data_IF_508771629382
#
_entry.id   IF_508771629382
#
_cell.length_a   1.000
_cell.length_b   1.000
_cell.length_c   1.000
_cell.angle_alpha   90.00
_cell.angle_beta   90.00
_cell.angle_gamma   90.00
#
_symmetry.space_group_name_H-M   'P 1'
#
loop_
_entity.id
_entity.type
_entity.pdbx_description
1 polymer ?
#
# COMPACT_ATOMS: atom_id res chain seq x y z
N UNK A 1 -5.10 -3.94 16.74
CA UNK A 1 -4.40 -3.14 17.56
C UNK A 1 -4.51 -2.55 18.17
N UNK A 2 -3.71 -1.37 16.92
CA UNK A 2 -3.90 0.38 17.36
C UNK A 2 -4.99 0.97 17.11
N UNK A 3 -4.89 1.44 18.98
CA UNK A 3 -5.75 2.47 19.31
C UNK A 3 -6.47 1.86 20.09
N UNK A 4 -6.38 0.52 20.60
CA UNK A 4 -6.67 -0.48 21.41
C UNK A 4 -5.82 -1.01 22.38
N UNK A 5 -4.69 -0.74 22.52
CA UNK A 5 -3.36 -0.89 23.53
C UNK A 5 -3.75 -0.26 24.92
N UNK A 6 -3.01 -1.21 26.00
CA UNK A 6 -3.19 -0.71 27.36
C UNK A 6 -2.04 0.51 27.04
N UNK A 7 -1.89 1.24 28.35
CA UNK A 7 -0.70 2.30 28.02
C UNK A 7 0.76 1.94 27.79
N UNK A 8 1.03 0.53 28.95
CA UNK A 8 2.23 0.07 28.80
C UNK A 8 2.05 -1.32 27.27
N UNK A 9 1.43 -1.17 26.58
CA UNK A 9 1.74 -1.59 24.89
C UNK A 9 1.64 -0.84 24.02
N UNK A 10 2.48 -1.00 23.87
CA UNK A 10 2.44 0.48 22.39
C UNK A 10 2.31 -0.83 20.55
N UNK A 11 1.69 -0.30 19.98
CA UNK A 11 1.71 -0.97 18.57
C UNK A 11 2.57 -0.22 17.94
N UNK A 12 3.65 -0.77 17.18
CA UNK A 12 4.66 -0.05 16.62
C UNK A 12 4.20 -1.16 15.11
N UNK A 13 4.85 0.24 14.29
CA UNK A 13 4.66 -0.44 12.72
C UNK A 13 5.78 0.17 12.28
N UNK A 14 6.86 -1.21 11.86
CA UNK A 14 8.36 -1.01 12.09
C UNK A 14 8.84 -0.99 10.34
N UNK A 15 8.22 -0.78 9.62
CA UNK A 15 7.79 -0.19 8.09
C UNK A 15 7.18 1.17 8.15
N UNK A 16 7.24 1.84 7.36
CA UNK A 16 7.03 3.21 7.01
C UNK A 16 7.39 3.72 5.74
N UNK A 17 5.99 3.94 4.73
CA UNK A 17 6.15 3.93 3.26
C UNK A 17 7.16 3.56 2.50
N UNK A 18 6.63 2.17 2.73
CA UNK A 18 8.02 1.00 2.09
C UNK A 18 9.52 0.90 1.98
N UNK A 19 9.81 1.45 3.44
CA UNK A 19 11.01 1.30 4.25
C UNK A 19 11.28 1.03 5.30
N UNK A 20 12.27 0.62 6.15
CA UNK A 20 12.68 -0.07 7.66
C UNK A 20 12.83 1.30 8.38
N UNK A 21 12.42 1.10 9.08
CA UNK A 21 11.88 2.54 10.16
C UNK A 21 12.87 2.72 11.49
N UNK A 22 12.03 1.38 11.48
CA UNK A 22 13.05 0.35 13.41
C UNK A 22 13.54 -0.99 12.75
N UNK A 23 14.95 -0.92 12.48
CA UNK A 23 15.32 -2.16 12.29
C UNK A 23 15.49 -3.77 13.20
N UNK A 24 15.28 -2.94 14.75
CA UNK A 24 14.71 -4.21 15.46
C UNK A 24 13.89 -4.92 15.81
N UNK A 25 12.92 -4.11 15.31
CA UNK A 25 11.19 -4.26 15.32
C UNK A 25 10.95 -5.48 13.90
N UNK A 26 11.92 -4.56 13.13
CA UNK A 26 11.80 -5.25 11.54
C UNK A 26 12.30 -6.74 11.61
N UNK A 27 13.16 -6.86 12.16
CA UNK A 27 14.16 -8.14 12.26
C UNK A 27 13.16 -8.90 13.27
N UNK A 28 12.43 -9.00 14.28
CA UNK A 28 11.91 -9.54 14.93
C UNK A 28 10.13 -10.11 14.37
N UNK A 29 9.87 -8.96 13.52
CA UNK A 29 8.28 -9.20 12.70
C UNK A 29 8.97 -10.38 11.66
N UNK A 30 10.39 -10.30 11.31
CA UNK A 30 10.75 -11.06 10.20
C UNK A 30 10.91 -12.65 10.78
N UNK A 31 11.39 -12.59 12.06
CA UNK A 31 12.11 -13.57 12.54
C UNK A 31 10.51 -14.54 13.05
N UNK A 32 9.69 -13.95 13.21
CA UNK A 32 8.26 -14.57 14.03
C UNK A 32 8.01 -14.99 12.68
N UNK A 33 7.60 -14.34 11.24
CA UNK A 33 7.12 -14.41 10.19
C UNK A 33 7.90 -16.00 9.66
N UNK A 34 9.13 -16.10 9.70
CA UNK A 34 10.00 -16.97 9.75
C UNK A 34 9.51 -18.58 10.41
N UNK A 35 8.96 -18.31 11.76
CA UNK A 35 9.15 -19.05 12.36
C UNK A 35 7.56 -19.93 12.33
N UNK A 36 6.96 -18.65 12.01
CA UNK A 36 5.52 -19.52 11.79
C UNK A 36 5.11 -19.95 10.44
N UNK A 37 6.04 -19.65 9.32
CA UNK A 37 5.90 -20.44 8.12
C UNK A 37 6.82 -21.76 8.21
N UNK A 38 8.25 -21.74 8.83
CA UNK A 38 8.67 -22.87 8.99
C UNK A 38 8.79 -23.98 9.62
N UNK A 39 7.50 -23.31 10.34
CA UNK A 39 7.27 -24.38 11.62
C UNK A 39 8.01 -25.30 12.39
N UNK A 40 9.29 -24.80 12.80
CA UNK A 40 10.30 -25.05 13.70
C UNK A 40 11.34 -26.32 13.18
N UNK A 41 11.09 -25.92 11.53
CA UNK A 41 12.54 -27.20 10.96
C UNK A 41 13.66 -26.32 11.04
N UNK A 42 14.31 -27.33 11.42
CA UNK A 42 15.91 -27.47 11.44
C UNK A 42 16.16 -26.21 10.53
N UNK A 43 16.28 -26.68 9.10
CA UNK A 43 16.77 -25.59 8.31
C UNK A 43 16.64 -24.83 7.95
N UNK A 44 17.74 -23.72 8.22
CA UNK A 44 16.65 -21.93 7.76
C UNK A 44 16.58 -21.62 6.30
N UNK A 45 15.52 -20.95 6.43
CA UNK A 45 14.79 -20.90 5.07
C UNK A 45 15.38 -20.35 3.93
N UNK A 46 15.40 -20.66 2.68
CA UNK A 46 15.53 -19.36 1.79
C UNK A 46 14.58 -18.33 1.64
N UNK A 47 14.55 -17.41 1.25
CA UNK A 47 13.05 -16.40 1.64
C UNK A 47 13.41 -15.57 0.01
N UNK A 48 12.01 -14.95 -0.23
CA UNK A 48 11.88 -13.86 -1.52
C UNK A 48 11.51 -12.77 -0.66
N UNK A 49 11.55 -11.47 -0.54
CA UNK A 49 11.16 -10.33 -0.35
C UNK A 49 10.91 -9.28 -1.08
N UNK A 50 9.59 -8.78 -0.97
CA UNK A 50 9.21 -7.51 -2.31
C UNK A 50 9.89 -6.23 -1.55
N UNK A 51 10.07 -5.42 -2.64
CA UNK A 51 10.62 -4.49 -2.71
C UNK A 51 9.92 -3.15 -3.48
N UNK A 52 9.50 -1.93 -2.77
CA UNK A 52 9.09 -0.65 -3.87
C UNK A 52 10.18 -0.84 -5.36
N UNK A 53 10.07 -0.10 -5.97
CA UNK A 53 10.47 -0.16 -6.95
C UNK A 53 11.51 1.37 -7.43
N UNK A 54 11.42 1.58 -6.35
CA UNK A 54 12.31 3.04 -5.88
C UNK A 54 13.34 2.90 -4.98
N UNK A 55 13.15 1.69 -4.05
CA UNK A 55 13.87 1.24 -2.89
C UNK A 55 15.68 1.56 -3.25
N UNK A 56 16.29 2.44 -2.59
CA UNK A 56 18.05 2.64 -2.84
C UNK A 56 18.07 1.41 -2.60
N UNK A 57 19.65 1.35 -3.14
CA UNK A 57 20.66 0.40 -2.63
C UNK A 57 21.13 -0.03 -1.01
N UNK A 58 21.04 1.05 -0.40
CA UNK A 58 21.23 1.17 1.07
C UNK A 58 19.65 0.76 1.78
N UNK A 59 18.84 1.03 1.15
CA UNK A 59 17.27 0.12 2.02
C UNK A 59 17.48 -1.43 1.70
N UNK A 60 18.15 -1.68 -0.15
CA UNK A 60 17.40 -2.92 -0.67
C UNK A 60 19.01 -3.65 0.48
N UNK A 61 19.98 -3.49 0.92
CA UNK A 61 21.13 -4.43 1.54
C UNK A 61 20.52 -4.52 3.08
N UNK A 62 19.91 -2.95 3.59
CA UNK A 62 18.77 -3.05 5.14
C UNK A 62 18.03 -4.14 5.20
N UNK A 63 17.13 -4.44 4.28
CA UNK A 63 16.25 -5.36 4.00
C UNK A 63 17.12 -6.90 4.45
N UNK A 64 17.68 -6.86 3.25
CA UNK A 64 18.51 -8.07 3.14
C UNK A 64 19.16 -8.66 4.75
N UNK A 65 19.67 -7.45 5.10
CA UNK A 65 20.57 -7.98 6.98
C UNK A 65 19.54 -8.08 7.41
N UNK A 66 18.23 -7.69 7.32
CA UNK A 66 17.38 -7.59 8.82
C UNK A 66 16.92 -9.04 8.72
N UNK A 67 16.79 -9.74 6.97
CA UNK A 67 15.84 -10.82 7.06
C UNK A 67 17.09 -11.81 7.37
N UNK A 68 18.03 -11.85 6.69
CA UNK A 68 19.55 -12.77 7.43
C UNK A 68 19.73 -13.12 8.63
N UNK A 69 19.62 -11.87 9.69
CA UNK A 69 19.67 -11.44 11.12
C UNK A 69 18.45 -12.26 11.88
N UNK A 70 17.44 -12.39 11.26
CA UNK A 70 16.58 -12.92 11.46
C UNK A 70 16.31 -14.48 11.26
N UNK A 71 17.27 -15.03 10.73
CA UNK A 71 18.04 -16.40 10.81
C UNK A 71 17.39 -17.21 9.41
N UNK A 72 17.01 -16.18 7.68
CA UNK A 72 16.97 -16.76 6.26
C UNK A 72 18.48 -17.46 6.26
N UNK A 73 18.82 -18.46 5.42
CA UNK A 73 19.52 -18.82 4.99
C UNK A 73 20.10 -18.06 3.70
N UNK A 74 19.46 -17.77 2.87
CA UNK A 74 19.56 -16.72 1.86
C UNK A 74 18.48 -15.72 1.38
N UNK A 75 18.64 -14.64 1.48
CA UNK A 75 17.59 -13.49 0.46
C UNK A 75 17.53 -13.59 -0.57
N UNK A 76 16.33 -13.41 -1.53
CA UNK A 76 16.05 -13.04 -2.70
C UNK A 76 15.25 -11.40 -2.61
N UNK A 77 15.47 -10.44 -3.68
CA UNK A 77 14.23 -9.56 -3.53
C UNK A 77 13.75 -9.44 -4.81
N UNK A 78 12.37 -9.50 -4.89
CA UNK A 78 11.87 -9.17 -6.08
C UNK A 78 11.28 -7.78 -5.88
N UNK A 79 11.14 -6.97 -6.98
CA UNK A 79 10.61 -6.06 -6.85
C UNK A 79 8.62 -6.29 -6.85
N UNK A 80 8.19 -4.93 -5.99
CA UNK A 80 6.82 -5.19 -6.09
C UNK A 80 5.86 -5.35 -7.41
N UNK A 81 5.96 -4.62 -8.45
CA UNK A 81 4.97 -4.80 -9.80
C UNK A 81 5.66 -6.19 -10.29
N UNK A 82 6.64 -6.46 -10.21
CA UNK A 82 6.82 -7.75 -10.78
C UNK A 82 6.29 -8.72 -9.81
N UNK A 83 6.03 -8.87 -8.97
CA UNK A 83 5.35 -9.69 -7.49
C UNK A 83 4.34 -9.69 -8.38
N UNK A 84 3.76 -8.71 -8.46
CA UNK A 84 2.02 -8.67 -8.51
C UNK A 84 1.46 -9.18 -9.56
N UNK A 85 2.65 -9.15 -11.05
CA UNK A 85 2.23 -9.30 -12.16
C UNK A 85 2.24 -10.99 -12.06
N UNK A 86 3.22 -11.73 -11.96
CA UNK A 86 3.79 -13.01 -11.53
C UNK A 86 2.30 -13.56 -10.89
N UNK A 87 1.73 -12.95 -9.53
CA UNK A 87 0.89 -13.34 -8.92
C UNK A 87 -0.27 -12.99 -9.82
N UNK A 88 -0.90 -12.66 -9.96
CA UNK A 88 -2.04 -12.60 -11.25
C UNK A 88 -1.56 -12.94 -12.72
N UNK A 89 -0.82 -14.02 -13.11
CA UNK A 89 -0.57 -15.18 -13.67
C UNK A 89 -0.32 -14.52 -14.76
N UNK A 90 0.22 -13.30 -14.85
CA UNK A 90 0.67 -12.74 -16.65
C UNK A 90 1.94 -13.37 -16.91
N UNK A 91 2.61 -13.60 -18.06
CA UNK A 91 3.69 -13.44 -18.65
C UNK A 91 4.11 -12.69 -19.01
N UNK A 92 5.15 -12.61 -18.34
CA UNK A 92 6.18 -11.22 -18.52
C UNK A 92 7.20 -11.82 -19.37
N UNK A 93 7.31 -12.59 -19.78
CA UNK A 93 8.98 -13.03 -20.77
C UNK A 93 8.58 -12.81 -21.88
N UNK A 94 7.07 -12.16 -22.22
CA UNK A 94 7.21 -11.55 -23.67
C UNK A 94 7.34 -10.49 -23.98
N UNK A 95 7.92 -10.17 -25.26
CA UNK A 95 8.44 -8.77 -25.80
C UNK A 95 7.14 -7.87 -25.16
N UNK A 96 6.37 -7.94 -24.70
CA UNK A 96 4.52 -7.11 -25.10
C UNK A 96 4.95 -6.25 -23.60
N UNK A 97 4.51 -4.91 -23.79
CA UNK A 97 4.84 -4.26 -22.60
C UNK A 97 3.48 -4.32 -22.04
N UNK A 98 3.52 -4.88 -20.75
CA UNK A 98 2.39 -4.55 -19.58
C UNK A 98 2.59 -4.21 -18.60
N UNK A 99 1.32 -3.26 -18.28
CA UNK A 99 1.65 -2.18 -17.41
C UNK A 99 0.85 -2.91 -16.11
N UNK A 100 1.58 -2.36 -15.11
CA UNK A 100 0.91 -2.60 -13.92
C UNK A 100 1.18 -1.23 -12.75
N UNK A 101 0.08 -0.98 -11.91
CA UNK A 101 -0.38 -0.33 -10.92
C UNK A 101 -0.41 -0.83 -9.50
N UNK A 102 0.03 -0.86 -8.88
CA UNK A 102 0.30 -1.35 -7.35
C UNK A 102 0.36 -0.26 -6.30
N UNK A 103 -1.11 -0.47 -5.48
CA UNK A 103 -1.47 0.81 -4.74
C UNK A 103 -1.47 -0.39 -3.00
N UNK A 104 -0.17 0.22 -2.42
CA UNK A 104 -0.26 -0.89 -0.84
C UNK A 104 -0.84 0.31 -0.04
N UNK A 105 -0.40 0.03 1.58
CA UNK A 105 -0.49 0.34 2.21
C UNK A 105 0.25 1.86 2.65
N UNK A 106 1.55 1.75 2.29
CA UNK A 106 2.40 3.09 2.33
C UNK A 106 2.84 3.85 1.40
N UNK A 107 2.88 2.93 0.26
CA UNK A 107 3.52 3.08 -1.52
C UNK A 107 2.30 2.90 -2.86
N UNK A 108 2.47 3.90 -3.69
CA UNK A 108 1.73 3.06 -5.01
C UNK A 108 3.21 3.11 -5.90
N UNK A 109 2.95 2.03 -6.71
CA UNK A 109 4.04 1.37 -7.85
C UNK A 109 3.40 1.64 -9.00
N UNK A 110 3.68 2.32 -10.19
CA UNK A 110 3.83 1.85 -11.26
C UNK A 110 5.09 1.80 -12.21
N UNK A 111 4.21 0.77 -12.84
CA UNK A 111 5.29 0.29 -13.80
C UNK A 111 4.85 -0.45 -15.10
N UNK A 112 5.65 -0.54 -15.99
CA UNK A 112 5.56 -1.40 -17.56
C UNK A 112 6.60 -2.11 -17.26
N UNK A 113 6.50 -3.80 -17.53
CA UNK A 113 7.22 -4.62 -17.55
C UNK A 113 7.53 -5.45 -18.81
N UNK A 114 8.79 -5.96 -19.55
CA UNK A 114 8.22 -6.46 -20.69
C UNK A 114 9.64 -7.61 -20.68
N UNK A 115 9.46 -8.77 -21.23
CA UNK A 115 11.24 -9.27 -20.64
C UNK A 115 11.86 -9.63 -19.42
N UNK A 116 10.30 -10.06 -18.60
CA UNK A 116 11.65 -10.17 -17.47
C UNK A 116 11.47 -9.23 -16.87
N UNK A 117 12.04 -7.49 -17.14
CA UNK A 117 12.63 -6.66 -16.85
C UNK A 117 11.47 -5.26 -16.27
N UNK A 118 11.49 -4.35 -15.77
CA UNK A 118 11.06 -3.53 -15.74
C UNK A 118 11.83 -2.49 -16.78
N UNK A 119 10.52 -1.58 -17.62
CA UNK A 119 11.00 -0.80 -18.76
C UNK A 119 10.91 0.40 -18.22
N UNK A 120 10.23 1.01 -17.45
CA UNK A 120 10.00 2.02 -16.73
C UNK A 120 9.13 2.09 -15.66
N UNK A 121 9.36 2.84 -14.52
CA UNK A 121 8.73 2.82 -12.89
C UNK A 121 8.81 4.29 -12.51
N UNK A 122 7.87 4.33 -11.94
CA UNK A 122 7.29 5.43 -10.35
C UNK A 122 6.74 4.69 -9.25
N UNK A 123 7.44 5.30 -8.39
CA UNK A 123 6.66 4.94 -6.78
C UNK A 123 6.50 6.64 -5.84
N UNK A 124 5.72 6.62 -5.29
CA UNK A 124 5.42 7.55 -4.57
C UNK A 124 4.42 6.86 -3.03
N UNK A 125 4.95 7.97 -2.02
CA UNK A 125 4.48 7.76 -0.71
C UNK A 125 2.95 7.92 -0.64
N UNK A 126 2.03 7.24 -1.79
CA UNK A 126 0.64 7.89 -1.17
C UNK A 126 0.21 6.57 -1.99
N UNK A 127 -1.16 6.29 -0.98
CA UNK A 127 -1.49 5.13 -0.63
C UNK A 127 -2.31 4.58 0.66
N UNK A 128 -2.92 4.00 0.64
CA UNK A 128 -3.88 3.72 1.94
C UNK A 128 -4.15 4.62 3.18
N UNK A 129 -2.74 4.33 3.73
CA UNK A 129 -2.43 4.93 4.70
C UNK A 129 -2.75 6.41 4.53
N UNK A 130 -2.04 7.31 3.78
CA UNK A 130 -2.55 8.33 3.28
C UNK A 130 -3.82 8.42 3.20
N UNK A 131 -4.94 8.27 1.94
CA UNK A 131 -6.38 8.15 2.05
C UNK A 131 -6.84 8.03 3.47
N UNK A 132 -6.68 6.85 4.54
CA UNK A 132 -7.48 7.13 5.86
C UNK A 132 -7.10 8.63 6.53
N UNK A 133 -5.72 8.64 6.49
CA UNK A 133 -5.25 10.08 7.17
C UNK A 133 -6.15 11.05 6.83
N UNK A 134 -6.34 11.43 5.28
CA UNK A 134 -7.28 12.34 4.80
C UNK A 134 -8.57 12.35 5.08
N UNK A 135 -9.30 11.39 5.60
CA UNK A 135 -10.40 10.38 5.60
C UNK A 135 -10.59 11.30 6.91
N UNK A 136 -9.87 10.91 8.12
CA UNK A 136 -10.09 11.55 9.63
C UNK A 136 -10.02 13.20 9.38
N UNK A 137 -8.57 13.68 8.82
CA UNK A 137 -8.73 15.20 8.89
C UNK A 137 -9.88 15.66 8.58
N UNK A 138 -10.96 15.14 6.96
CA UNK A 138 -11.86 15.93 6.32
C UNK A 138 -13.44 15.37 7.22
N UNK A 139 -13.47 14.24 7.79
CA UNK A 139 -14.50 14.03 9.27
C UNK A 139 -14.19 14.86 10.26
N UNK A 140 -13.03 15.07 10.62
CA UNK A 140 -12.61 16.07 12.18
C UNK A 140 -12.74 17.82 11.61
N UNK A 141 -12.55 17.82 10.38
CA UNK A 141 -12.88 19.52 10.02
C UNK A 141 -14.33 19.90 9.88
N UNK A 142 -14.95 18.69 9.18
CA UNK A 142 -16.55 19.16 8.61
C UNK A 142 -17.18 18.96 10.02
N UNK A 143 -17.11 17.77 10.57
CA UNK A 143 -18.52 17.13 11.35
C UNK A 143 -17.53 17.20 13.39
N UNK A 144 -16.33 17.76 13.59
CA UNK A 144 -15.89 18.07 14.52
C UNK A 144 -15.61 16.82 15.98
N UNK A 145 -16.05 15.53 14.96
CA UNK A 145 -15.57 13.95 15.40
C UNK A 145 -14.21 13.79 15.35
N UNK A 146 -13.81 13.18 16.22
CA UNK A 146 -12.29 12.26 15.72
C UNK A 146 -12.85 11.10 15.73
N UNK A 147 -12.22 10.50 14.81
CA UNK A 147 -11.98 8.99 14.61
C UNK A 147 -10.85 8.48 14.21
N UNK A 148 -10.79 6.76 14.68
CA UNK A 148 -9.79 6.21 14.66
C UNK A 148 -9.35 5.66 13.34
N UNK A 149 -7.79 5.54 12.73
CA UNK A 149 -7.71 4.92 11.70
C UNK A 149 -8.57 3.50 10.74
N UNK A 150 -8.84 2.77 11.43
CA UNK A 150 -9.64 1.51 11.41
C UNK A 150 -10.87 2.26 11.25
N UNK A 151 -11.93 2.98 11.84
CA UNK A 151 -13.17 3.19 11.63
C UNK A 151 -12.91 4.35 10.26
N UNK A 152 -11.52 4.87 9.87
CA UNK A 152 -11.59 5.31 8.54
C UNK A 152 -11.13 4.66 7.58
N UNK A 153 -10.24 3.61 7.52
CA UNK A 153 -10.19 2.36 6.79
C UNK A 153 -11.41 1.26 6.20
N UNK A 154 -12.35 0.97 7.11
CA UNK A 154 -13.75 0.76 6.84
C UNK A 154 -14.28 1.14 6.42
N UNK A 155 -14.52 3.17 6.18
CA UNK A 155 -15.80 4.08 5.62
C UNK A 155 -14.82 3.45 4.17
N UNK A 156 -13.38 4.23 4.05
CA UNK A 156 -12.53 4.28 3.01
C UNK A 156 -12.92 2.46 1.92
N UNK A 157 -13.24 1.60 2.37
CA UNK A 157 -13.44 0.27 2.04
C UNK A 157 -14.63 -0.48 1.50
N UNK A 158 -15.95 0.46 2.46
CA UNK A 158 -17.12 0.30 2.11
C UNK A 158 -17.99 1.28 1.52
N UNK A 159 -17.97 2.62 1.48
CA UNK A 159 -18.53 3.80 0.84
C UNK A 159 -17.45 4.54 -0.04
N UNK A 160 -16.05 4.29 -0.68
CA UNK A 160 -15.61 5.25 -1.30
C UNK A 160 -15.68 5.05 -2.60
N UNK A 161 -15.81 5.86 -3.32
CA UNK A 161 -16.03 6.15 -4.68
C UNK A 161 -15.33 7.55 -5.53
N UNK A 162 -13.83 7.39 -5.85
CA UNK A 162 -13.56 8.36 -6.62
C UNK A 162 -13.49 9.19 -8.20
N UNK A 163 -14.83 8.43 -8.88
CA UNK A 163 -14.78 8.92 -9.74
C UNK A 163 -16.38 9.41 -10.13
N UNK A 164 -17.12 8.86 -9.40
CA UNK A 164 -18.56 9.41 -9.33
C UNK A 164 -19.67 9.12 -8.54
N UNK A 165 -19.17 10.11 -6.83
CA UNK A 165 -19.91 9.43 -6.02
C UNK A 165 -21.47 10.04 -6.41
N UNK A 166 -22.05 9.51 -5.60
CA UNK A 166 -23.97 9.96 -6.02
C UNK A 166 -24.23 10.27 -4.42
N UNK A 167 -23.62 10.37 -3.29
CA UNK A 167 -24.31 10.90 -1.88
C UNK A 167 -25.14 9.75 -1.59
N UNK A 168 -25.77 8.36 -1.81
CA UNK A 168 -26.09 7.45 -1.66
C UNK A 168 -26.17 6.74 -0.76
N UNK A 169 -24.71 6.20 -1.41
CA UNK A 169 -24.05 5.48 -0.33
C UNK A 169 -23.51 5.91 1.07
N UNK A 170 -24.19 5.27 2.19
CA UNK A 170 -24.15 6.31 3.70
C UNK A 170 -23.81 4.98 4.39
N UNK A 171 -22.85 5.53 5.53
CA UNK A 171 -22.06 4.71 6.76
C UNK A 171 -22.18 5.11 8.13
N UNK A 172 -22.68 4.75 8.73
CA UNK A 172 -22.81 5.32 10.14
C UNK A 172 -21.25 4.70 10.58
N UNK A 173 -20.58 5.99 11.22
CA UNK A 173 -19.29 6.25 11.99
C UNK A 173 -19.58 6.21 13.49
N UNK A 174 -18.51 5.73 14.27
CA UNK A 174 -18.37 6.72 15.57
C UNK A 174 -17.13 7.26 16.24
N UNK A 175 -17.39 8.29 16.80
CA UNK A 175 -15.96 8.82 17.15
C UNK A 175 -15.77 9.93 18.43
N UNK A 176 -15.30 10.56 18.77
CA UNK A 176 -15.14 11.45 19.72
C UNK A 176 -15.62 13.16 19.18
N UNK A 177 -17.01 13.51 20.20
CA UNK A 177 -16.88 15.10 19.16
C UNK A 177 -16.03 15.84 19.99
N UNK A 178 -15.52 16.63 19.68
CA UNK A 178 -14.21 17.03 20.09
C UNK A 178 -14.72 18.81 20.59
N UNK A 179 -15.75 19.16 20.49
CA UNK A 179 -16.64 20.15 21.24
C UNK A 179 -17.06 19.59 22.72
N UNK A 180 -18.07 18.70 22.65
CA UNK A 180 -18.81 18.03 24.02
C UNK A 180 -17.86 16.83 24.42
N UNK A 181 -16.74 16.91 24.04
CA UNK A 181 -15.51 15.71 24.91
C UNK A 181 -16.31 14.05 24.78
N UNK A 182 -17.62 13.83 24.45
CA UNK A 182 -18.22 13.00 24.42
C UNK A 182 -18.26 11.58 23.07
N UNK A 183 -18.46 10.83 22.88
CA UNK A 183 -18.99 9.54 22.26
C UNK A 183 -19.93 10.03 21.45
N UNK A 184 -20.36 10.20 20.03
CA UNK A 184 -20.99 10.54 19.09
C UNK A 184 -21.33 9.56 18.24
N UNK A 185 -22.25 9.67 17.32
CA UNK A 185 -22.18 8.87 16.23
C UNK A 185 -22.89 9.61 14.88
N UNK A 186 -22.26 9.89 13.69
CA UNK A 186 -23.02 10.23 12.56
C UNK A 186 -22.51 9.63 11.45
N UNK A 187 -23.87 9.70 10.78
CA UNK A 187 -23.77 9.79 9.27
C UNK A 187 -22.79 10.34 8.02
N UNK A 188 -22.26 9.24 7.49
CA UNK A 188 -21.16 10.15 6.30
C UNK A 188 -21.78 9.73 5.18
N UNK A 189 -21.28 9.95 3.97
CA UNK A 189 -21.47 9.39 2.88
C UNK A 189 -20.63 9.49 1.52
N UNK A 190 -20.64 8.69 0.71
CA UNK A 190 -19.71 8.91 -0.62
C UNK A 190 -18.74 10.00 -0.93
N UNK A 191 -19.78 11.19 -0.73
CA UNK A 191 -19.54 12.47 -1.27
C UNK A 191 -18.51 12.78 -0.08
N UNK A 192 -18.57 12.69 1.16
CA UNK A 192 -17.47 12.64 2.12
C UNK A 192 -16.54 12.07 2.03
N UNK A 193 -16.84 10.65 1.70
CA UNK A 193 -15.35 10.19 1.34
C UNK A 193 -14.27 10.72 0.07
N UNK A 194 -15.25 11.30 -1.33
CA UNK A 194 -14.30 11.69 -2.27
C UNK A 194 -13.71 12.81 -2.12
N UNK A 195 -14.74 13.81 -1.50
CA UNK A 195 -13.97 15.09 -0.44
C UNK A 195 -12.79 14.84 -0.19
N UNK A 196 -12.74 13.62 1.01
CA UNK A 196 -11.67 13.72 1.31
C UNK A 196 -10.27 13.06 0.44
N UNK A 197 -10.64 12.59 -0.35
CA UNK A 197 -9.54 11.37 -0.70
C UNK A 197 -9.36 11.21 -2.44
N UNK A 198 -9.95 12.16 -2.91
CA UNK A 198 -10.11 12.76 -4.33
C UNK A 198 -8.48 13.53 -4.96
N UNK A 199 -7.93 14.28 -4.01
CA UNK A 199 -6.57 14.73 -4.66
C UNK A 199 -5.77 13.97 -4.43
N UNK A 200 -5.86 12.81 -3.56
CA UNK A 200 -4.70 12.28 -3.12
C UNK A 200 -4.60 10.87 -4.58
N UNK A 201 -6.24 10.42 -4.46
CA UNK A 201 -6.20 9.60 -6.08
C UNK A 201 -5.27 10.35 -7.37
N UNK A 202 -6.14 11.46 -7.55
CA UNK A 202 -5.49 12.19 -8.46
C UNK A 202 -3.65 12.23 -8.66
N UNK A 203 -3.07 11.87 -7.66
CA UNK A 203 -1.60 12.10 -7.48
C UNK A 203 -1.31 10.71 -8.15
N UNK A 204 -2.27 9.15 -7.91
CA UNK A 204 -1.68 8.58 -8.83
C UNK A 204 -1.79 8.60 -10.58
N UNK A 205 -2.68 8.64 -10.35
CA UNK A 205 -3.50 8.99 -11.62
C UNK A 205 -2.26 9.83 -12.36
N UNK A 206 -1.66 10.71 -11.99
CA UNK A 206 -0.47 11.56 -12.56
C UNK A 206 0.57 11.00 -12.61
N UNK A 207 0.78 10.37 -11.41
CA UNK A 207 2.24 9.10 -11.97
C UNK A 207 1.76 8.01 -12.75
N UNK A 208 0.76 7.28 -13.69
CA UNK A 208 0.53 6.59 -14.73
C UNK A 208 0.37 7.26 -16.13
N UNK A 209 -0.21 8.56 -15.98
CA UNK A 209 0.49 9.74 -17.29
C UNK A 209 1.95 9.20 -17.47
N UNK A 210 2.47 10.00 -16.21
CA UNK A 210 4.37 10.41 -16.57
C UNK A 210 5.14 9.19 -17.15
N UNK A 211 4.20 7.66 -16.16
CA UNK A 211 5.20 6.70 -16.60
C UNK A 211 4.79 6.07 -18.40
N UNK A 212 3.79 6.52 -18.93
CA UNK A 212 2.98 6.29 -20.29
C UNK A 212 4.21 7.22 -20.72
N UNK A 213 3.71 8.30 -20.74
CA UNK A 213 4.68 9.53 -21.48
C UNK A 213 6.29 9.12 -21.62
N UNK A 214 6.71 8.39 -20.93
CA UNK A 214 8.00 8.13 -20.50
C UNK A 214 8.73 7.01 -21.11
N UNK A 215 7.77 6.02 -21.60
CA UNK A 215 6.95 4.69 -22.13
C UNK A 215 7.81 5.13 -23.90
N UNK A 216 8.73 4.10 -24.56
CA UNK A 216 8.47 3.82 -25.93
C UNK A 216 7.31 3.51 -26.46
N UNK A 217 6.80 4.05 -27.50
CA UNK A 217 5.62 4.10 -27.92
C UNK A 217 5.19 2.62 -28.52
N UNK A 218 6.04 1.56 -28.76
CA UNK A 218 5.19 0.27 -28.90
C UNK A 218 4.98 -0.16 -28.01
N UNK A 219 5.50 0.02 -26.85
CA UNK A 219 5.53 -1.00 -25.80
C UNK A 219 3.90 -0.15 -25.11
N UNK A 220 3.73 1.57 -25.39
CA UNK A 220 2.58 2.29 -25.29
C UNK A 220 1.27 1.70 -25.63
N UNK A 221 1.43 1.28 -26.74
CA UNK A 221 0.67 0.47 -28.28
C UNK A 221 0.01 -1.51 -27.23
N UNK A 222 1.25 -1.96 -26.72
CA UNK A 222 0.62 -2.95 -26.46
C UNK A 222 -0.25 -2.85 -24.79
N UNK A 223 -0.11 -1.83 -24.16
CA UNK A 223 -1.13 -1.56 -22.95
C UNK A 223 -1.91 -0.91 -23.61
N UNK A 224 -2.08 -0.35 -24.56
CA UNK A 224 -3.64 0.13 -25.33
C UNK A 224 -4.68 -1.31 -25.70
N UNK A 225 -3.62 -2.20 -26.38
CA UNK A 225 -4.34 -3.28 -26.41
C UNK A 225 -4.89 -4.48 -25.54
N UNK A 226 -3.20 -4.27 -24.14
CA UNK A 226 -3.57 -5.57 -23.45
C UNK A 226 -4.52 -5.30 -21.77
N UNK A 227 -4.52 -3.53 -21.79
CA UNK A 227 -4.66 -3.02 -20.40
C UNK A 227 -3.82 -2.72 -19.23
N UNK A 228 -4.39 -2.50 -18.35
CA UNK A 228 -3.04 -2.53 -16.84
C UNK A 228 -3.88 -3.16 -15.97
N UNK A 229 -3.02 -4.10 -15.29
CA UNK A 229 -3.32 -4.42 -13.84
C UNK A 229 -3.20 -3.56 -12.58
N UNK A 230 -4.58 -3.64 -12.48
CA UNK A 230 -4.28 -2.99 -11.18
C UNK A 230 -4.71 -3.71 -10.08
N UNK A 231 -3.07 -3.98 -9.06
CA UNK A 231 -3.63 -4.28 -7.84
C UNK A 231 -3.49 -3.30 -6.73
N UNK A 232 -4.24 -4.13 -6.02
CA UNK A 232 -4.30 -3.52 -4.30
C UNK A 232 -4.28 -4.50 -3.40
N UNK A 233 -3.24 -3.66 -2.47
CA UNK A 233 -3.46 -4.71 -1.32
C UNK A 233 -4.56 -4.73 -0.42
N UNK A 234 -5.29 -6.08 0.02
CA UNK A 234 -6.15 -6.33 1.14
C UNK A 234 -5.99 -5.47 2.26
N UNK A 235 -5.36 -4.77 2.67
CA UNK A 235 -5.06 -3.60 3.70
C UNK A 235 -5.36 -2.03 4.01
#
# INVERSE_FOLDING_TARGET
MIGRTPEYIVAVRPLKDGVISDNDMTEAMIREFIHMVNGGAMMKPRIVLCVPSSVTDVERRAVVEAAMSAGARKVFLIEEPIAALIGAGVDISKPNGTMVVDIGGGTADVAIVSFNGIVQSRSIKMAGNKFDQAIIRHITQKYKILIGEKTAEKAKMEIANVFDPTGEKKMTIRGRNLLKGLPESIEISDQDIYDAIHENAMEIVEQVKLVLESTPPELVGDILSNGCLLYTSPS
#
